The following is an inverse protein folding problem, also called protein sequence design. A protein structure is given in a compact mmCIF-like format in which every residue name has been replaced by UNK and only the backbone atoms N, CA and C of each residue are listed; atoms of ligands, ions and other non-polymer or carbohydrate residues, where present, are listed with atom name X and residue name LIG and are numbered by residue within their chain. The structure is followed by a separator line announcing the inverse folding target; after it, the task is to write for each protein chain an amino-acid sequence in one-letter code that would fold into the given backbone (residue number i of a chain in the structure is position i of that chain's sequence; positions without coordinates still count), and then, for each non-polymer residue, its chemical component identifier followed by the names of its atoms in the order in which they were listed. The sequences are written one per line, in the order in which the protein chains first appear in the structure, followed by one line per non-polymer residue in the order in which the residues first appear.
data_IF_574721634295
#
_entry.id   IF_574721634295
#
_cell.length_a   1.000
_cell.length_b   1.000
_cell.length_c   1.000
_cell.angle_alpha   90.00
_cell.angle_beta   90.00
_cell.angle_gamma   90.00
#
_symmetry.space_group_name_H-M   'P 1'
#
loop_
_entity.id
_entity.type
_entity.pdbx_description
1 polymer ?
#
# COMPACT_ATOMS: atom_id res chain seq x y z
N UNK A 1 -36.92 -9.97 -57.49
CA UNK A 1 -36.47 -8.62 -56.91
C UNK A 1 -34.81 -10.16 -56.61
N UNK A 2 -34.00 -9.87 -56.83
CA UNK A 2 -32.83 -10.48 -55.77
C UNK A 2 -31.88 -9.79 -55.40
N UNK A 3 -32.48 -10.16 -54.36
CA UNK A 3 -31.26 -9.33 -53.38
C UNK A 3 -29.63 -9.87 -53.54
N UNK A 4 -28.82 -9.34 -54.07
CA UNK A 4 -27.41 -9.58 -54.29
C UNK A 4 -27.09 -10.31 -52.88
N UNK A 5 -26.35 -11.17 -53.12
CA UNK A 5 -25.72 -12.25 -51.86
C UNK A 5 -24.60 -11.62 -51.37
N UNK A 6 -23.88 -10.84 -52.19
CA UNK A 6 -22.85 -9.82 -52.26
C UNK A 6 -23.61 -8.38 -50.54
N UNK A 7 -24.77 -8.69 -51.13
CA UNK A 7 -25.00 -7.40 -50.04
C UNK A 7 -25.46 -7.97 -48.54
N UNK A 8 -26.05 -8.80 -48.63
CA UNK A 8 -26.27 -9.79 -47.46
C UNK A 8 -24.60 -10.36 -46.43
N UNK A 9 -24.40 -10.19 -47.23
CA UNK A 9 -22.89 -11.07 -46.84
C UNK A 9 -22.18 -9.72 -45.99
N UNK A 10 -21.97 -8.38 -46.64
CA UNK A 10 -21.90 -7.34 -46.21
C UNK A 10 -21.94 -6.54 -45.38
N UNK A 11 -23.68 -6.89 -44.94
CA UNK A 11 -24.33 -6.40 -43.87
C UNK A 11 -23.97 -7.19 -43.41
N UNK A 12 -24.02 -8.59 -42.86
CA UNK A 12 -23.53 -9.67 -42.17
C UNK A 12 -22.54 -9.31 -41.33
N UNK A 13 -21.47 -9.28 -42.32
CA UNK A 13 -20.08 -9.02 -41.81
C UNK A 13 -20.14 -7.44 -40.79
N UNK A 14 -20.62 -6.20 -41.37
CA UNK A 14 -20.77 -5.06 -40.50
C UNK A 14 -21.41 -5.39 -40.03
N UNK A 15 -22.22 -6.08 -39.46
CA UNK A 15 -23.83 -6.45 -38.12
C UNK A 15 -22.57 -7.20 -37.29
N UNK A 16 -21.37 -8.12 -38.03
CA UNK A 16 -20.39 -8.64 -36.84
C UNK A 16 -19.84 -8.04 -36.36
N UNK A 17 -19.11 -7.04 -36.82
CA UNK A 17 -17.69 -6.22 -36.62
C UNK A 17 -18.95 -5.28 -35.30
N UNK A 18 -19.99 -4.83 -35.41
CA UNK A 18 -20.51 -3.86 -34.71
C UNK A 18 -20.72 -5.07 -33.44
N UNK A 19 -21.43 -5.90 -33.23
CA UNK A 19 -21.72 -7.22 -32.37
C UNK A 19 -20.34 -7.01 -31.11
N UNK A 20 -19.21 -7.76 -32.18
CA UNK A 20 -17.85 -7.31 -31.72
C UNK A 20 -17.07 -6.22 -30.75
N UNK A 21 -17.54 -5.36 -31.62
CA UNK A 21 -17.23 -3.77 -30.44
C UNK A 21 -18.32 -3.72 -29.42
N UNK A 22 -19.45 -4.06 -29.66
CA UNK A 22 -20.36 -3.77 -28.61
C UNK A 22 -20.34 -4.76 -27.00
N UNK A 23 -19.61 -5.71 -27.65
CA UNK A 23 -18.59 -6.33 -26.21
C UNK A 23 -17.62 -6.24 -26.05
N UNK A 24 -17.23 -4.44 -26.28
CA UNK A 24 -15.83 -3.84 -25.72
C UNK A 24 -16.26 -3.06 -25.13
N UNK A 25 -17.41 -2.34 -24.90
CA UNK A 25 -18.32 -1.26 -24.21
C UNK A 25 -18.22 -1.04 -22.72
N UNK A 26 -17.75 -2.52 -22.03
CA UNK A 26 -17.31 -2.17 -20.50
C UNK A 26 -15.50 -2.14 -20.18
N UNK A 27 -15.11 -1.28 -20.97
CA UNK A 27 -13.56 -1.21 -21.06
C UNK A 27 -12.96 0.09 -19.63
N UNK A 28 -13.92 0.06 -18.82
CA UNK A 28 -13.81 1.24 -18.30
C UNK A 28 -13.15 0.94 -16.59
N UNK A 29 -13.70 -0.44 -16.21
CA UNK A 29 -13.30 -0.94 -15.41
C UNK A 29 -11.52 -1.38 -14.99
N UNK A 30 -11.01 -1.86 -15.94
CA UNK A 30 -9.86 -2.55 -15.94
C UNK A 30 -8.26 -0.88 -15.54
N UNK A 31 -8.95 0.13 -15.56
CA UNK A 31 -7.84 1.08 -15.32
C UNK A 31 -7.68 2.30 -14.31
N UNK A 32 -8.90 2.28 -13.48
CA UNK A 32 -8.67 2.95 -12.37
C UNK A 32 -8.22 2.48 -11.21
N UNK A 33 -7.05 2.24 -11.03
CA UNK A 33 -6.64 1.63 -9.12
C UNK A 33 -6.92 2.95 -8.74
N UNK A 34 -7.87 2.76 -7.36
CA UNK A 34 -8.02 3.52 -6.88
C UNK A 34 -6.53 4.15 -5.92
N UNK A 35 -7.06 5.11 -5.35
CA UNK A 35 -5.45 6.01 -5.13
C UNK A 35 -5.81 5.14 -3.13
N UNK A 36 -4.87 4.82 -2.44
CA UNK A 36 -4.27 4.03 -1.30
C UNK A 36 -4.05 5.78 -0.25
N UNK A 37 -4.57 5.97 0.77
CA UNK A 37 -4.46 6.62 1.88
C UNK A 37 -3.69 6.11 2.98
N UNK A 38 -2.70 6.53 3.47
CA UNK A 38 -2.21 5.99 4.72
C UNK A 38 -1.99 7.23 5.89
N UNK A 39 -2.30 6.97 6.92
CA UNK A 39 -3.16 7.98 8.19
C UNK A 39 -2.09 7.11 9.14
N UNK A 40 -0.94 8.32 10.06
CA UNK A 40 -0.36 7.27 10.49
C UNK A 40 -0.20 9.06 11.97
N UNK A 41 -0.83 8.20 13.03
CA UNK A 41 -1.48 9.06 14.25
C UNK A 41 -0.32 8.31 15.33
N UNK A 42 -0.35 9.52 16.25
CA UNK A 42 0.82 9.52 17.12
C UNK A 42 0.22 9.26 18.28
N UNK A 43 0.27 8.05 18.79
CA UNK A 43 -0.31 7.87 20.34
C UNK A 43 1.08 7.58 21.36
N UNK A 44 1.67 8.16 21.21
CA UNK A 44 3.14 8.71 22.54
C UNK A 44 2.40 9.76 23.38
N UNK A 45 2.61 9.55 24.46
CA UNK A 45 2.26 10.34 25.26
C UNK A 45 3.17 11.45 25.73
N UNK A 46 3.25 12.49 26.24
CA UNK A 46 4.63 13.75 26.53
C UNK A 46 5.35 13.36 25.60
N UNK A 47 5.99 13.05 24.46
CA UNK A 47 6.49 13.24 23.30
C UNK A 47 6.61 13.45 22.28
N UNK A 48 7.42 13.81 21.00
CA UNK A 48 7.19 14.54 19.86
C UNK A 48 7.49 13.14 19.25
N UNK A 49 6.70 12.64 18.18
CA UNK A 49 6.92 11.36 17.41
C UNK A 49 7.45 12.02 16.20
N UNK A 50 8.34 12.19 16.05
CA UNK A 50 9.16 12.38 14.10
C UNK A 50 9.36 11.13 13.13
N UNK A 51 8.45 11.57 12.69
CA UNK A 51 8.72 10.07 11.49
C UNK A 51 9.25 10.77 10.17
N UNK A 52 9.79 9.63 9.36
CA UNK A 52 10.16 10.35 8.13
C UNK A 52 9.87 9.10 7.37
N UNK A 53 8.96 9.01 6.26
CA UNK A 53 8.60 7.57 5.41
C UNK A 53 9.20 8.13 3.98
N UNK A 54 8.93 7.29 3.54
CA UNK A 54 9.21 6.86 2.04
C UNK A 54 9.50 5.52 1.31
N UNK A 55 8.77 5.61 0.01
CA UNK A 55 9.07 4.50 -0.98
C UNK A 55 10.72 4.34 -1.71
N UNK A 56 10.91 3.33 -2.62
CA UNK A 56 11.83 3.40 -3.29
C UNK A 56 11.89 4.78 -4.56
N UNK A 57 11.13 5.59 -4.67
CA UNK A 57 11.35 6.41 -5.52
C UNK A 57 10.93 8.20 -5.14
N UNK A 58 10.46 8.38 -4.09
CA UNK A 58 9.74 8.90 -3.46
C UNK A 58 9.83 9.48 -2.04
N UNK A 59 10.43 10.27 -2.01
CA UNK A 59 10.96 10.85 -0.21
C UNK A 59 9.63 12.13 0.15
N UNK A 60 8.84 11.38 1.43
CA UNK A 60 7.60 12.57 2.28
C UNK A 60 8.17 13.24 3.26
N UNK A 61 9.55 13.25 3.22
CA UNK A 61 9.94 14.28 4.38
C UNK A 61 9.94 13.86 5.75
N UNK A 62 10.36 14.38 6.46
CA UNK A 62 10.47 14.37 8.31
C UNK A 62 9.37 15.65 9.13
N UNK A 63 8.24 14.93 9.08
CA UNK A 63 7.26 15.26 10.12
C UNK A 63 7.42 14.97 11.74
N UNK A 64 7.03 15.96 12.33
CA UNK A 64 7.00 16.22 13.67
C UNK A 64 5.24 16.37 14.28
N UNK A 65 4.83 15.25 15.18
CA UNK A 65 3.79 14.92 15.62
C UNK A 65 3.56 14.74 16.93
N UNK A 66 2.81 15.53 17.82
CA UNK A 66 2.12 15.48 19.11
C UNK A 66 1.20 14.28 19.31
N UNK A 67 0.74 14.41 20.53
CA UNK A 67 -0.24 13.34 20.80
C UNK A 67 -1.36 13.35 19.98
N UNK A 68 -1.77 11.92 19.16
CA UNK A 68 -3.10 12.21 18.78
C UNK A 68 -3.16 12.95 17.18
N UNK A 69 -1.95 13.89 17.15
CA UNK A 69 -1.55 14.29 15.40
C UNK A 69 -1.39 13.56 14.40
N UNK A 70 -2.02 13.46 13.58
CA UNK A 70 -2.54 12.70 12.42
C UNK A 70 -1.25 12.92 11.20
N UNK A 71 0.11 12.34 10.47
CA UNK A 71 0.18 12.92 9.33
C UNK A 71 -0.57 11.75 8.18
N UNK A 72 -0.92 11.84 7.01
CA UNK A 72 -1.14 11.47 6.23
C UNK A 72 -0.73 11.69 4.65
N UNK A 73 -0.54 10.58 3.68
CA UNK A 73 0.13 10.66 2.45
C UNK A 73 -1.04 9.48 1.87
N UNK A 74 -0.55 9.92 0.32
CA UNK A 74 -1.52 8.52 -0.26
C UNK A 74 -0.92 8.66 -1.72
N UNK A 75 -1.02 7.22 -2.22
CA UNK A 75 -0.39 7.04 -3.16
C UNK A 75 -1.68 6.27 -4.38
N UNK A 76 -0.72 6.14 -5.40
CA UNK A 76 -2.09 4.89 -6.65
C UNK A 76 -0.90 3.70 -7.09
N UNK A 77 -1.52 2.53 -6.29
CA UNK A 77 -1.05 1.45 -6.62
C UNK A 77 -0.51 1.24 -8.21
N UNK A 78 0.65 0.37 -9.01
CA UNK A 78 0.87 0.39 -10.39
C UNK A 78 -0.16 -1.21 -9.94
N UNK A 79 -0.80 -1.08 -11.31
CA UNK A 79 -1.77 -2.45 -11.19
C UNK A 79 -1.17 -3.57 -12.16
N UNK A 80 0.37 -3.12 -12.58
CA UNK A 80 0.49 -3.86 -13.02
C UNK A 80 1.85 -4.90 -12.69
N UNK A 81 2.09 -4.41 -11.33
CA UNK A 81 3.28 -4.66 -10.17
C UNK A 81 2.48 -4.27 -8.71
N UNK A 82 2.23 -5.68 -8.13
CA UNK A 82 2.11 -5.71 -6.68
C UNK A 82 3.55 -5.92 -5.78
N UNK A 83 3.74 -4.56 -5.78
CA UNK A 83 5.10 -4.37 -5.16
C UNK A 83 5.09 -2.87 -4.58
N UNK A 84 4.20 -2.62 -4.08
CA UNK A 84 4.16 -1.08 -3.80
C UNK A 84 4.83 -1.32 -2.25
N UNK A 85 5.90 -0.44 -1.43
CA UNK A 85 6.40 -0.54 -0.28
C UNK A 85 6.61 1.45 0.38
N UNK A 86 5.95 1.65 1.77
CA UNK A 86 6.45 2.42 1.95
C UNK A 86 7.29 2.22 3.57
N UNK A 87 7.94 2.51 3.57
CA UNK A 87 8.73 2.39 5.28
C UNK A 87 8.88 3.57 5.88
N UNK A 88 8.60 3.74 7.29
CA UNK A 88 8.79 4.58 8.14
C UNK A 88 9.99 4.68 9.23
N UNK A 89 10.66 5.66 9.00
CA UNK A 89 11.78 5.55 10.35
C UNK A 89 10.85 6.15 11.38
N UNK A 90 10.96 5.94 12.84
CA UNK A 90 10.26 6.74 13.38
C UNK A 90 11.00 6.84 14.89
N UNK A 91 11.12 8.19 15.46
CA UNK A 91 12.24 8.60 16.45
C UNK A 91 11.70 9.61 17.47
N UNK A 92 12.02 9.45 18.79
CA UNK A 92 11.51 9.99 19.98
C UNK A 92 12.81 10.15 21.06
N UNK A 93 12.54 11.42 21.49
CA UNK A 93 13.87 11.40 22.30
C UNK A 93 15.57 10.63 21.72
N UNK A 94 15.64 9.44 22.64
CA UNK A 94 16.99 8.86 21.64
C UNK A 94 17.04 7.39 21.66
N UNK A 95 15.22 7.22 21.15
CA UNK A 95 15.12 6.20 20.41
C UNK A 95 14.58 5.96 19.30
N UNK A 96 15.19 5.39 18.18
CA UNK A 96 14.81 5.02 16.76
C UNK A 96 14.28 3.41 16.45
N UNK A 97 13.24 3.47 15.38
CA UNK A 97 12.27 2.23 15.41
C UNK A 97 12.19 2.26 13.81
N UNK A 98 12.26 1.05 13.35
CA UNK A 98 11.26 1.65 11.46
C UNK A 98 10.53 0.79 11.36
N UNK A 99 9.53 0.55 10.93
CA UNK A 99 8.36 -0.26 9.71
C UNK A 99 8.00 -0.35 8.66
N UNK A 100 7.76 -1.00 8.09
CA UNK A 100 7.15 -1.14 7.07
C UNK A 100 5.52 -0.60 6.90
N UNK A 101 5.55 0.97 6.55
CA UNK A 101 3.77 1.16 7.08
C UNK A 101 2.83 0.96 6.11
N UNK A 102 3.24 0.33 5.41
CA UNK A 102 2.37 -0.28 3.78
C UNK A 102 3.55 -0.74 3.19
N UNK A 103 2.65 -2.38 3.20
CA UNK A 103 3.25 -3.40 2.13
C UNK A 103 1.59 -3.53 1.29
N UNK A 104 2.08 -3.91 0.24
CA UNK A 104 0.55 -3.64 -0.91
C UNK A 104 0.50 -5.19 -0.52
N UNK A 105 1.14 -6.55 -0.80
CA UNK A 105 0.58 -7.95 -0.25
C UNK A 105 -0.38 -8.03 1.22
N UNK A 106 0.35 -7.36 2.09
CA UNK A 106 0.32 -7.38 3.48
C UNK A 106 -1.39 -6.81 3.56
N UNK A 107 -1.35 -4.89 2.97
CA UNK A 107 -2.75 -4.47 3.83
C UNK A 107 -3.66 -4.32 2.65
N UNK A 108 -3.42 -4.63 1.32
CA UNK A 108 -4.95 -4.37 0.40
C UNK A 108 -6.04 -5.21 0.99
N UNK A 109 -5.75 -6.47 1.61
CA UNK A 109 -6.67 -7.49 1.91
C UNK A 109 -7.11 -6.79 3.51
N UNK A 110 -6.30 -5.77 4.32
CA UNK A 110 -6.45 -5.77 5.37
C UNK A 110 -7.34 -3.95 5.84
N UNK A 111 -7.16 -3.12 4.56
CA UNK A 111 -7.42 -1.75 5.05
C UNK A 111 -8.15 -1.63 3.66
N UNK A 112 -7.44 -1.95 2.12
CA UNK A 112 -8.67 -1.75 1.09
C UNK A 112 -7.32 -0.44 0.35
N UNK A 113 -8.00 0.73 0.86
CA UNK A 113 -8.00 1.86 0.43
C UNK A 113 -7.10 3.09 1.69
N UNK A 114 -7.77 2.42 2.66
CA UNK A 114 -7.79 3.70 3.78
C UNK A 114 -7.38 2.85 4.96
N UNK A 115 -5.78 3.43 5.37
CA UNK A 115 -4.68 2.80 6.13
C UNK A 115 -4.73 3.27 7.74
N UNK A 116 -5.46 3.29 8.37
CA UNK A 116 -5.31 3.88 9.50
C UNK A 116 -4.02 3.39 10.64
N UNK A 117 -2.89 3.79 10.96
CA UNK A 117 -2.65 3.34 11.80
C UNK A 117 -2.01 4.40 13.32
N UNK A 118 -2.27 3.52 14.33
CA UNK A 118 -1.92 4.48 15.98
C UNK A 118 -0.24 3.97 15.84
N UNK A 119 0.78 5.05 16.03
CA UNK A 119 1.79 4.51 16.96
C UNK A 119 1.78 4.72 17.65
N UNK A 120 2.44 3.52 18.83
CA UNK A 120 2.62 3.09 20.00
C UNK A 120 4.26 3.12 20.49
N UNK A 121 4.86 3.35 21.66
CA UNK A 121 5.88 2.87 21.99
C UNK A 121 6.43 0.94 21.58
N UNK A 122 5.56 0.55 21.64
CA UNK A 122 5.42 -0.76 21.26
C UNK A 122 5.48 -1.00 20.01
N UNK A 123 5.08 -0.02 19.21
CA UNK A 123 4.58 -0.83 17.47
C UNK A 123 3.81 0.24 17.27
N UNK A 124 3.57 0.30 15.87
CA UNK A 124 2.38 0.23 15.19
C UNK A 124 1.34 -0.57 15.08
N UNK A 125 0.10 -0.18 15.67
CA UNK A 125 -0.87 -0.48 15.11
C UNK A 125 -1.86 -0.29 14.38
N UNK A 126 -2.68 -1.47 13.33
CA UNK A 126 -3.50 -0.75 11.95
C UNK A 126 -4.83 -0.62 12.75
N UNK A 127 -5.62 -0.06 12.82
CA UNK A 127 -7.41 0.06 13.12
C UNK A 127 -7.97 -0.58 12.05
N UNK A 128 -8.92 -1.41 13.15
CA UNK A 128 -9.76 -2.20 12.45
C UNK A 128 -11.55 -1.89 12.94
N UNK A 129 -12.55 -2.04 12.14
CA UNK A 129 -13.68 -1.91 12.66
C UNK A 129 -14.16 -1.89 14.32
N UNK A 130 -13.28 -2.86 14.87
CA UNK A 130 -13.39 -3.54 16.14
C UNK A 130 -12.37 -3.69 17.35
N UNK A 131 -11.02 -3.74 16.85
CA UNK A 131 -9.95 -3.77 17.38
C UNK A 131 -8.56 -3.00 16.75
N UNK A 132 -7.50 -3.71 17.18
CA UNK A 132 -6.88 -3.07 16.54
C UNK A 132 -5.64 -3.81 16.06
N UNK A 133 -4.70 -4.13 15.00
CA UNK A 133 -3.78 -5.20 14.71
C UNK A 133 -2.59 -4.55 15.43
N UNK A 134 -1.86 -4.87 16.22
CA UNK A 134 -0.82 -4.28 16.58
C UNK A 134 0.33 -5.66 16.00
N UNK A 135 1.72 -4.31 15.34
CA UNK A 135 2.74 -5.11 14.85
C UNK A 135 4.15 -5.27 15.62
N UNK A 136 4.81 -5.59 16.06
CA UNK A 136 5.92 -5.04 16.52
C UNK A 136 6.86 -4.91 15.43
N UNK A 137 8.14 -3.28 16.14
CA UNK A 137 9.03 -3.11 15.44
C UNK A 137 9.65 -4.31 14.80
N UNK A 138 10.39 -3.43 13.56
CA UNK A 138 11.42 -4.14 12.70
C UNK A 138 12.43 -4.08 13.10
N UNK A 139 12.99 -5.60 13.00
CA UNK A 139 14.31 -6.31 14.03
C UNK A 139 15.29 -4.92 13.62
N UNK A 140 16.30 -4.23 14.81
CA UNK A 140 17.34 -3.07 14.23
C UNK A 140 18.45 -3.90 13.03
N UNK A 141 18.91 -3.59 11.98
CA UNK A 141 20.06 -3.69 11.30
C UNK A 141 20.89 -4.57 11.54
N UNK A 142 21.53 -3.68 13.10
CA UNK A 142 22.47 -5.02 13.59
C UNK A 142 21.98 -5.38 14.85
N UNK A 143 20.90 -5.85 15.55
CA UNK A 143 20.40 -6.88 16.35
C UNK A 143 20.14 -7.73 15.07
N UNK A 144 19.60 -7.30 13.79
CA UNK A 144 19.43 -8.62 12.67
C UNK A 144 20.71 -9.36 12.09
N UNK A 145 21.43 -9.04 11.85
CA UNK A 145 23.50 -9.28 12.43
C UNK A 145 23.53 -9.99 12.56
N UNK A 146 23.28 -9.59 14.37
CA UNK A 146 23.87 -10.67 14.84
C UNK A 146 23.39 -11.77 15.70
N UNK A 147 21.48 -11.99 15.37
CA UNK A 147 21.22 -13.39 15.02
C UNK A 147 21.60 -13.91 14.38
N UNK A 148 21.50 -13.58 12.75
CA UNK A 148 22.56 -13.63 12.00
C UNK A 148 23.76 -14.94 11.82
N UNK A 149 24.28 -14.14 12.80
CA UNK A 149 25.86 -14.81 13.05
C UNK A 149 25.82 -15.36 14.46
N UNK A 150 24.65 -15.64 14.75
CA UNK A 150 24.71 -16.48 16.01
C UNK A 150 24.19 -17.98 15.93
N UNK A 151 23.12 -17.56 14.13
CA UNK A 151 22.30 -18.42 13.68
C UNK A 151 23.88 -19.42 12.58
N UNK A 152 24.21 -18.98 12.44
CA UNK A 152 25.44 -19.54 11.23
C UNK A 152 26.55 -19.98 12.50
N UNK A 153 26.99 -19.51 13.27
CA UNK A 153 27.90 -20.63 14.64
C UNK A 153 27.17 -21.59 15.15
N UNK A 154 25.71 -21.69 15.27
CA UNK A 154 25.24 -22.48 16.52
C UNK A 154 24.92 -23.93 14.92
N UNK A 155 25.19 -23.67 13.86
CA UNK A 155 24.59 -24.62 12.90
C UNK A 155 26.37 -25.18 12.16
N UNK A 156 26.98 -25.22 13.28
CA UNK A 156 28.67 -26.40 12.69
C UNK A 156 29.00 -27.12 13.87
#
# INVERSE_FOLDING_TARGET
MTISSSKIMSLVSMLLTILVALQFHDTQSAIYTKDVHVHVTSNITDLQLGLHCKDKHHDLGFQSLHLGETFTFSFRPKFLLENTLYFCGFSWMNEFHYFDIYVESRDTHKCKYDCSWKVYKSGPCLEKPNYEECFPWNPNVMEGRQLDLENNTLGV
#
